data_IF_872797845406
#
_entry.id   IF_872797845406
#
_cell.length_a   1.000
_cell.length_b   1.000
_cell.length_c   1.000
_cell.angle_alpha   90.00
_cell.angle_beta   90.00
_cell.angle_gamma   90.00
#
_symmetry.space_group_name_H-M   'P 1'
#
loop_
_entity.id
_entity.type
_entity.pdbx_description
1 polymer ?
#
# COMPACT_ATOMS: atom_id res chain seq x y z
N UNK A 1 3.95 13.05 -21.83
CA UNK A 1 3.25 13.11 -21.15
C UNK A 1 3.16 13.80 -20.35
N UNK A 2 2.30 15.01 -20.78
CA UNK A 2 1.79 16.09 -20.07
C UNK A 2 0.88 16.16 -18.78
N UNK A 3 1.37 16.27 -17.40
CA UNK A 3 1.17 16.03 -15.89
C UNK A 3 0.43 17.90 -16.26
N UNK A 4 -0.70 17.88 -15.36
CA UNK A 4 -1.46 18.89 -15.55
C UNK A 4 -1.62 19.16 -13.08
N UNK A 5 -0.55 19.96 -13.23
CA UNK A 5 -0.90 19.60 -11.56
C UNK A 5 -1.42 21.37 -11.11
N UNK A 6 -1.97 21.34 -9.93
CA UNK A 6 -2.67 22.44 -9.52
C UNK A 6 -3.34 22.08 -8.18
N UNK A 7 -4.15 23.08 -7.60
CA UNK A 7 -4.46 23.28 -6.24
C UNK A 7 -5.70 24.06 -6.29
N UNK A 8 -6.97 23.10 -5.48
CA UNK A 8 -8.22 23.95 -4.86
C UNK A 8 -8.22 25.25 -4.31
N UNK A 9 -9.20 25.72 -4.23
CA UNK A 9 -9.38 27.21 -3.44
C UNK A 9 -9.52 26.76 -1.91
N UNK A 10 -9.67 24.98 -1.63
CA UNK A 10 -9.48 24.71 -0.42
C UNK A 10 -7.87 24.55 -0.39
N UNK A 11 -6.64 24.32 -0.61
CA UNK A 11 -5.37 23.77 -1.25
C UNK A 11 -5.29 22.33 -0.81
N UNK A 12 -6.18 21.83 -1.52
CA UNK A 12 -5.86 20.04 -2.04
C UNK A 12 -5.32 20.28 -2.97
N UNK A 13 -4.00 20.22 -3.54
CA UNK A 13 -2.98 19.45 -4.70
C UNK A 13 -4.36 18.78 -5.76
N UNK A 14 -4.11 18.97 -6.90
CA UNK A 14 -4.54 18.12 -8.25
C UNK A 14 -3.64 17.49 -8.80
N UNK A 15 -3.58 16.26 -9.23
CA UNK A 15 -2.68 15.66 -10.59
C UNK A 15 -3.28 15.01 -11.20
N UNK A 16 -3.53 15.79 -12.47
CA UNK A 16 -4.16 15.43 -13.62
C UNK A 16 -3.20 14.83 -15.02
N UNK A 17 -4.16 13.81 -16.11
CA UNK A 17 -3.55 13.53 -16.88
C UNK A 17 -4.60 12.91 -17.91
N UNK A 18 -4.47 14.21 -18.94
CA UNK A 18 -5.29 14.14 -19.78
C UNK A 18 -5.33 12.97 -20.77
N UNK A 19 -6.11 12.27 -21.07
CA UNK A 19 -5.80 10.88 -21.85
C UNK A 19 -7.07 10.59 -22.60
N UNK A 20 -7.32 10.64 -24.03
CA UNK A 20 -8.61 10.03 -25.20
C UNK A 20 -8.81 8.82 -24.69
N UNK A 21 -9.09 8.17 -23.33
CA UNK A 21 -9.61 6.87 -23.22
C UNK A 21 -10.94 6.64 -22.73
N UNK A 22 -11.58 6.10 -22.85
CA UNK A 22 -13.27 5.72 -22.65
C UNK A 22 -13.22 5.44 -21.29
N UNK A 23 -12.23 4.21 -20.42
CA UNK A 23 -11.77 4.29 -19.24
C UNK A 23 -11.13 5.45 -18.72
N UNK A 24 -11.53 5.86 -17.25
CA UNK A 24 -10.99 6.99 -16.40
C UNK A 24 -10.71 5.87 -15.23
N UNK A 25 -9.59 6.53 -14.40
CA UNK A 25 -9.57 6.75 -13.31
C UNK A 25 -8.89 7.87 -12.37
N UNK A 26 -9.66 7.83 -10.93
CA UNK A 26 -9.12 8.63 -10.15
C UNK A 26 -8.89 8.45 -8.94
N UNK A 27 -8.51 8.77 -7.81
CA UNK A 27 -8.10 8.91 -6.95
C UNK A 27 -7.89 9.49 -5.82
N UNK A 28 -8.37 9.57 -4.36
CA UNK A 28 -7.72 10.35 -3.28
C UNK A 28 -6.59 9.61 -2.72
N UNK A 29 -5.25 10.35 -2.30
CA UNK A 29 -4.53 9.33 -1.54
C UNK A 29 -4.23 10.60 -0.43
N UNK A 30 -4.07 9.77 1.12
CA UNK A 30 -3.66 10.70 2.06
C UNK A 30 -2.49 10.15 2.74
N UNK A 31 -1.49 10.70 3.02
CA UNK A 31 -0.32 10.30 3.33
C UNK A 31 -0.59 10.25 5.02
N UNK A 32 -1.51 9.21 5.05
CA UNK A 32 -1.49 8.64 6.30
C UNK A 32 -1.89 7.44 6.56
N UNK A 33 -0.83 6.18 7.33
CA UNK A 33 -1.16 4.45 6.45
C UNK A 33 -1.01 4.32 8.42
N UNK A 34 -0.51 2.47 8.51
CA UNK A 34 -0.01 2.66 9.62
C UNK A 34 1.36 2.95 10.34
N UNK A 35 1.95 3.67 9.86
CA UNK A 35 3.35 4.46 9.97
C UNK A 35 2.80 5.61 10.88
N UNK A 36 1.78 5.84 10.83
CA UNK A 36 1.35 7.06 11.45
C UNK A 36 0.54 7.17 12.75
N UNK A 37 0.71 5.42 13.38
CA UNK A 37 -0.30 5.29 14.08
C UNK A 37 0.01 5.18 15.45
N UNK A 38 -0.34 6.00 16.90
CA UNK A 38 0.05 5.70 17.75
C UNK A 38 0.36 4.16 18.65
N UNK A 39 1.13 4.02 19.33
CA UNK A 39 1.31 2.93 20.08
C UNK A 39 -0.33 2.04 20.64
N UNK A 40 -0.94 2.36 21.04
CA UNK A 40 -2.17 2.05 21.11
C UNK A 40 -3.33 2.04 19.84
N UNK A 41 -2.71 2.39 18.72
CA UNK A 41 -3.58 2.33 17.23
C UNK A 41 -3.23 1.28 16.45
N UNK A 42 -2.19 0.46 17.15
CA UNK A 42 -2.07 -0.48 15.64
C UNK A 42 -3.35 -0.78 14.99
N UNK A 43 -3.30 -1.11 13.46
CA UNK A 43 -4.30 -1.67 12.78
C UNK A 43 -5.68 -0.38 12.70
N UNK A 44 -5.31 0.70 13.22
CA UNK A 44 -6.44 1.94 13.08
C UNK A 44 -6.72 2.54 11.64
N UNK A 45 -5.21 2.51 10.60
CA UNK A 45 -5.57 3.28 9.89
C UNK A 45 -6.30 2.10 8.75
N UNK A 46 -6.25 0.81 8.77
CA UNK A 46 -6.73 -0.06 8.13
C UNK A 46 -8.08 -0.29 8.60
N UNK A 47 -8.68 -0.36 9.71
CA UNK A 47 -9.93 -0.44 10.29
C UNK A 47 -10.52 0.71 9.47
N UNK A 48 -10.11 1.97 9.70
CA UNK A 48 -10.93 3.44 9.25
C UNK A 48 -10.65 2.72 7.48
N UNK A 49 -10.44 2.69 7.00
CA UNK A 49 -10.13 2.17 5.43
C UNK A 49 -11.77 1.06 5.08
N UNK A 50 -12.01 0.29 6.06
CA UNK A 50 -13.13 -0.75 6.19
C UNK A 50 -14.08 0.01 6.68
N UNK A 51 -14.30 1.09 7.65
CA UNK A 51 -15.60 1.33 7.82
C UNK A 51 -15.76 2.99 6.72
N UNK A 52 -14.40 3.57 6.41
CA UNK A 52 -14.92 4.19 4.88
C UNK A 52 -16.49 4.23 4.55
N UNK A 53 -16.64 3.20 4.13
CA UNK A 53 -17.89 2.16 3.25
C UNK A 53 -19.22 2.21 3.96
N UNK A 54 -18.92 1.90 5.12
CA UNK A 54 -20.24 1.66 6.12
C UNK A 54 -21.52 2.97 6.16
N UNK A 55 -21.34 4.27 5.64
CA UNK A 55 -21.77 5.13 5.87
C UNK A 55 -21.33 6.26 5.71
N UNK A 56 -21.95 7.53 4.67
CA UNK A 56 -21.56 8.91 4.89
C UNK A 56 -22.83 9.71 5.09
N UNK A 57 -22.85 10.70 5.21
CA UNK A 57 -24.12 11.75 5.51
C UNK A 57 -25.06 11.18 4.41
N UNK A 58 -25.00 11.13 2.81
CA UNK A 58 -25.61 11.06 1.76
C UNK A 58 -25.91 9.54 2.00
N UNK A 59 -25.22 8.44 1.94
CA UNK A 59 -26.00 7.07 1.48
C UNK A 59 -25.13 6.35 2.57
N UNK A 60 -26.11 5.11 2.41
CA UNK A 60 -25.80 3.88 3.29
C UNK A 60 -24.67 2.70 2.60
N UNK A 61 -24.54 2.15 2.97
CA UNK A 61 -23.55 1.41 2.50
C UNK A 61 -23.83 0.64 1.60
N UNK A 62 -25.21 0.23 1.01
CA UNK A 62 -25.26 -0.42 0.06
C UNK A 62 -25.50 0.74 -1.23
N UNK A 63 -26.04 2.48 -0.87
CA UNK A 63 -25.44 2.65 -2.16
C UNK A 63 -24.07 3.15 -2.24
N UNK A 64 -23.60 2.76 -1.33
CA UNK A 64 -21.95 3.25 -1.34
C UNK A 64 -21.37 2.33 -2.56
N UNK A 65 -21.71 1.10 -2.04
CA UNK A 65 -21.15 -0.37 -2.93
C UNK A 65 -21.51 -0.17 -4.41
N UNK A 66 -23.09 -0.12 -4.35
CA UNK A 66 -23.94 -0.11 -5.88
C UNK A 66 -23.45 0.89 -6.77
N UNK A 67 -23.06 2.16 -6.15
CA UNK A 67 -23.40 3.37 -6.64
C UNK A 67 -22.10 3.58 -8.35
N UNK A 68 -20.79 2.73 -8.49
CA UNK A 68 -20.40 2.70 -9.87
C UNK A 68 -20.52 1.28 -10.28
N UNK A 69 -21.10 0.18 -9.73
CA UNK A 69 -21.19 -0.84 -9.58
C UNK A 69 -22.28 -1.04 -11.00
N UNK A 70 -23.51 -0.50 -10.67
CA UNK A 70 -24.76 -0.05 -11.21
C UNK A 70 -24.44 0.58 -12.66
N UNK A 71 -23.25 1.35 -13.22
CA UNK A 71 -22.47 1.79 -14.21
C UNK A 71 -21.17 1.01 -14.41
N UNK A 72 -20.78 -0.41 -14.33
CA UNK A 72 -19.59 -1.06 -14.64
C UNK A 72 -18.14 -0.23 -14.18
N UNK A 73 -18.74 0.67 -13.40
CA UNK A 73 -17.48 1.00 -12.14
C UNK A 73 -16.45 0.62 -11.23
N UNK A 74 -15.83 0.47 -10.98
CA UNK A 74 -15.14 -0.31 -9.61
C UNK A 74 -14.92 0.68 -8.81
N UNK A 75 -15.04 0.86 -7.46
CA UNK A 75 -14.71 1.89 -6.25
C UNK A 75 -13.79 0.42 -5.13
N UNK A 76 -12.82 0.82 -4.80
CA UNK A 76 -11.82 0.01 -4.04
C UNK A 76 -10.99 1.51 -2.90
N UNK A 77 -10.66 0.87 -2.06
CA UNK A 77 -9.74 1.41 -1.36
C UNK A 77 -8.17 0.36 -0.70
N UNK A 78 -7.22 1.27 -0.19
CA UNK A 78 -6.27 0.11 0.23
C UNK A 78 -5.48 0.81 1.10
N UNK A 79 -4.92 0.45 2.29
CA UNK A 79 -4.24 1.05 3.39
C UNK A 79 -2.67 0.53 3.06
N UNK A 80 -1.82 1.28 2.65
CA UNK A 80 -0.03 0.47 3.28
C UNK A 80 0.20 1.14 4.67
N UNK A 81 1.96 1.37 4.78
CA UNK A 81 2.49 1.92 5.85
C UNK A 81 2.24 3.48 5.75
N UNK A 82 2.56 4.18 4.54
CA UNK A 82 2.47 5.55 4.86
C UNK A 82 1.92 6.27 4.16
N UNK A 83 0.10 5.46 3.59
CA UNK A 83 -0.78 6.12 2.97
C UNK A 83 -2.24 5.15 2.69
N UNK A 84 -3.37 6.07 2.61
CA UNK A 84 -4.64 5.22 2.52
C UNK A 84 -5.07 5.76 1.03
N UNK A 85 -5.66 5.11 0.21
CA UNK A 85 -5.75 5.52 -1.27
C UNK A 85 -7.53 4.81 -1.22
N UNK A 86 -8.04 6.20 -1.34
CA UNK A 86 -9.30 5.99 -1.78
C UNK A 86 -9.64 5.95 -3.41
N UNK A 87 -9.70 4.60 -4.78
CA UNK A 87 -9.76 4.89 -5.88
C UNK A 87 -10.82 4.57 -7.12
N UNK A 88 -11.46 4.60 -7.78
CA UNK A 88 -12.15 4.77 -8.60
C UNK A 88 -11.58 4.56 -10.14
N UNK A 89 -12.11 3.01 -10.66
CA UNK A 89 -11.78 3.10 -12.27
C UNK A 89 -13.95 2.89 -12.80
N UNK A 90 -13.66 3.47 -14.11
CA UNK A 90 -15.37 3.66 -14.45
C UNK A 90 -15.33 4.53 -16.14
N UNK A 91 -16.40 4.44 -16.72
CA UNK A 91 -16.71 5.18 -18.13
C UNK A 91 -15.96 6.89 -17.77
N UNK A 92 -15.42 7.43 -18.89
CA UNK A 92 -15.49 8.96 -19.00
C UNK A 92 -16.43 9.49 -18.55
N UNK A 93 -17.87 9.06 -19.23
CA UNK A 93 -18.73 9.59 -19.03
C UNK A 93 -19.68 10.03 -17.58
N UNK A 94 -19.03 8.97 -16.49
CA UNK A 94 -19.26 9.05 -15.19
C UNK A 94 -18.49 9.60 -14.42
N UNK A 95 -18.05 10.77 -15.02
CA UNK A 95 -16.86 11.38 -13.94
C UNK A 95 -17.49 12.24 -12.62
N UNK A 96 -18.67 12.74 -13.22
CA UNK A 96 -19.58 13.33 -11.97
C UNK A 96 -20.47 12.63 -10.94
N UNK A 97 -20.02 11.46 -11.21
CA UNK A 97 -20.67 10.33 -10.52
C UNK A 97 -19.36 9.80 -9.50
N UNK A 98 -18.42 9.46 -10.06
CA UNK A 98 -17.37 8.89 -9.75
C UNK A 98 -16.42 9.96 -8.42
N UNK A 99 -16.57 11.56 -9.00
CA UNK A 99 -16.40 12.37 -8.27
C UNK A 99 -17.49 12.74 -6.71
N UNK A 100 -18.51 12.81 -7.02
CA UNK A 100 -19.50 12.92 -6.25
C UNK A 100 -19.33 12.04 -4.88
N UNK A 101 -19.28 10.67 -5.14
CA UNK A 101 -19.13 9.15 -4.59
C UNK A 101 -17.78 9.38 -3.68
N UNK A 102 -16.52 9.48 -4.13
CA UNK A 102 -15.04 9.17 -3.49
C UNK A 102 -15.23 10.50 -2.49
N UNK A 103 -15.76 11.71 -3.06
CA UNK A 103 -15.55 12.93 -2.23
C UNK A 103 -16.55 12.93 -0.99
N UNK A 104 -17.90 12.00 -0.72
CA UNK A 104 -19.00 11.62 -0.36
C UNK A 104 -17.91 11.06 0.68
N UNK A 105 -17.09 9.80 0.46
CA UNK A 105 -16.60 8.70 1.34
C UNK A 105 -15.44 9.38 1.74
N UNK A 106 -14.39 10.05 1.33
CA UNK A 106 -13.69 10.64 1.92
C UNK A 106 -13.45 11.79 3.06
N UNK A 107 -14.86 12.60 3.06
CA UNK A 107 -14.86 13.68 3.49
C UNK A 107 -16.13 14.01 4.13
N UNK A 108 -16.95 12.69 4.14
CA UNK A 108 -18.46 12.27 4.96
C UNK A 108 -18.78 11.48 5.43
N UNK A 109 -18.01 10.08 5.41
CA UNK A 109 -18.28 9.10 6.39
C UNK A 109 -18.57 9.72 7.83
N UNK A 110 -19.82 8.80 8.30
CA UNK A 110 -20.29 9.14 9.75
C UNK A 110 -19.80 7.91 10.55
N UNK A 111 -19.24 7.08 9.61
CA UNK A 111 -18.50 6.07 11.00
C UNK A 111 -19.66 5.40 12.08
N UNK A 112 -20.63 4.99 10.83
CA UNK A 112 -21.79 4.46 11.88
C UNK A 112 -21.42 2.99 13.01
N UNK A 113 -21.69 3.52 14.27
CA UNK A 113 -20.70 2.68 15.01
C UNK A 113 -21.32 1.21 15.06
N UNK A 114 -23.21 1.15 15.02
CA UNK A 114 -23.07 -0.44 14.91
C UNK A 114 -22.80 -1.35 13.50
N UNK A 115 -22.11 -0.37 12.43
CA UNK A 115 -21.56 -1.13 11.51
C UNK A 115 -20.01 -1.11 11.88
N UNK A 116 -19.38 -0.30 12.46
CA UNK A 116 -17.67 -0.38 12.50
C UNK A 116 -17.71 -1.46 13.60
N UNK A 117 -18.57 -1.74 14.53
CA UNK A 117 -18.53 -3.00 15.43
C UNK A 117 -18.46 -4.22 14.92
N UNK A 118 -19.28 -3.96 13.54
CA UNK A 118 -19.02 -5.41 12.92
C UNK A 118 -17.89 -5.93 12.12
N UNK A 119 -17.54 -4.43 11.96
CA UNK A 119 -16.01 -4.67 10.80
C UNK A 119 -14.93 -5.52 11.88
N UNK A 120 -15.21 -5.12 12.95
CA UNK A 120 -13.80 -5.22 13.85
C UNK A 120 -14.03 -7.11 13.83
N UNK A 121 -14.97 -7.59 13.68
CA UNK A 121 -15.06 -9.55 13.41
C UNK A 121 -14.84 -9.64 12.06
N UNK A 122 -14.98 -9.05 10.97
CA UNK A 122 -14.58 -9.03 9.60
C UNK A 122 -12.59 -9.57 9.56
N UNK A 123 -12.43 -7.76 10.61
CA UNK A 123 -11.08 -7.80 10.14
C UNK A 123 -10.01 -8.61 11.21
N UNK A 124 -10.44 -9.15 12.53
CA UNK A 124 -10.35 -10.52 12.88
C UNK A 124 -9.94 -11.79 12.36
N UNK A 125 -11.25 -11.94 11.74
CA UNK A 125 -11.06 -12.76 10.87
C UNK A 125 -10.03 -13.14 9.87
N UNK A 126 -9.77 -11.82 9.34
CA UNK A 126 -8.93 -11.32 8.47
C UNK A 126 -6.97 -11.76 8.80
N UNK A 127 -7.17 -11.14 10.06
CA UNK A 127 -5.74 -11.89 11.16
C UNK A 127 -5.41 -13.16 11.16
N UNK A 128 -6.71 -13.74 11.78
CA UNK A 128 -6.73 -15.19 11.86
C UNK A 128 -6.12 -15.87 10.62
N UNK A 129 -7.13 -15.64 9.45
CA UNK A 129 -6.71 -16.22 7.69
C UNK A 129 -5.45 -15.68 7.44
N UNK A 130 -4.73 -14.94 7.58
CA UNK A 130 -3.47 -14.31 7.22
C UNK A 130 -1.87 -14.88 7.86
N UNK A 131 -2.33 -15.72 9.67
CA UNK A 131 -2.01 -16.07 10.63
C UNK A 131 -1.24 -17.33 9.77
N UNK A 132 -2.32 -18.02 9.06
CA UNK A 132 -2.76 -19.47 8.97
C UNK A 132 -2.13 -19.28 7.05
N UNK A 133 -1.84 -18.36 6.96
CA UNK A 133 -1.06 -18.36 5.76
C UNK A 133 1.04 -17.89 5.88
N UNK A 134 1.56 -18.78 5.91
CA UNK A 134 3.35 -18.94 6.73
C UNK A 134 3.59 -18.02 5.51
N UNK A 135 3.36 -18.17 3.54
CA UNK A 135 3.57 -17.24 2.93
C UNK A 135 3.53 -15.85 2.87
N UNK A 136 2.19 -15.16 3.55
CA UNK A 136 2.00 -14.25 3.71
C UNK A 136 2.50 -13.40 4.86
N UNK A 137 2.09 -14.19 6.26
CA UNK A 137 2.60 -13.84 7.25
C UNK A 137 4.33 -13.80 7.66
N UNK A 138 5.04 -14.35 6.85
CA UNK A 138 6.66 -14.47 7.25
C UNK A 138 7.40 -12.70 6.63
N UNK A 139 6.55 -11.99 5.90
CA UNK A 139 6.51 -10.60 5.29
C UNK A 139 6.35 -9.63 6.58
N UNK A 140 5.49 -9.77 7.42
CA UNK A 140 5.07 -8.71 8.87
C UNK A 140 6.24 -9.31 9.28
N UNK A 141 6.66 -10.36 9.77
CA UNK A 141 7.64 -11.05 10.34
C UNK A 141 9.32 -10.76 10.01
N UNK A 142 9.33 -10.32 8.86
CA UNK A 142 10.50 -9.87 8.34
C UNK A 142 10.54 -8.31 8.14
N UNK A 143 9.03 -7.85 8.25
CA UNK A 143 9.29 -5.95 8.60
C UNK A 143 9.34 -5.73 10.26
N UNK A 144 8.86 -6.27 10.71
CA UNK A 144 9.08 -6.27 11.99
C UNK A 144 10.75 -6.52 12.65
N UNK A 145 11.42 -7.41 12.24
CA UNK A 145 12.83 -8.10 12.49
C UNK A 145 14.26 -6.81 11.63
N UNK A 146 13.29 -6.05 10.34
CA UNK A 146 14.16 -4.71 9.57
C UNK A 146 13.90 -3.34 10.44
N UNK A 147 12.48 -3.12 11.20
CA UNK A 147 12.21 -2.28 11.51
C UNK A 147 11.89 -2.04 13.03
N UNK A 148 12.70 -2.63 14.36
CA UNK A 148 12.54 -3.05 15.46
C UNK A 148 11.88 -1.78 16.21
N UNK A 149 10.89 -2.19 17.20
CA UNK A 149 10.06 -0.94 18.09
C UNK A 149 10.06 0.91 17.08
N UNK A 150 9.38 0.33 15.72
CA UNK A 150 8.95 1.35 14.61
C UNK A 150 7.90 1.35 14.06
N UNK A 151 6.94 2.25 13.81
CA UNK A 151 5.71 1.73 13.15
C UNK A 151 5.78 0.90 11.85
N UNK A 152 7.07 0.91 10.91
CA UNK A 152 7.37 0.17 9.95
C UNK A 152 7.15 -1.32 10.21
N UNK A 153 8.01 -1.46 11.24
CA UNK A 153 7.78 -2.71 11.23
C UNK A 153 6.53 -3.60 12.24
N UNK A 154 5.39 -2.66 12.15
CA UNK A 154 4.07 -3.21 12.84
C UNK A 154 3.50 -3.87 11.55
N UNK A 155 2.13 -4.80 12.52
CA UNK A 155 1.54 -5.23 10.91
C UNK A 155 0.30 -4.22 10.52
N UNK A 156 -0.29 -4.13 9.35
CA UNK A 156 -0.95 -2.92 8.81
C UNK A 156 -2.26 -3.67 9.34
N UNK A 157 -2.83 -4.77 9.59
CA UNK A 157 -3.93 -5.36 10.20
C UNK A 157 -4.00 -4.78 11.73
N UNK A 158 -2.69 -4.97 12.54
CA UNK A 158 -2.72 -4.63 13.74
C UNK A 158 -2.96 -5.99 14.85
N UNK A 159 -3.59 -6.33 15.96
CA UNK A 159 -3.56 -7.20 16.62
C UNK A 159 -5.33 -7.40 16.99
N UNK A 160 -5.67 -8.68 17.40
CA UNK A 160 -6.62 -9.18 17.90
C UNK A 160 -7.54 -8.08 18.76
N UNK A 161 -6.84 -7.93 20.22
CA UNK A 161 -6.47 -6.94 20.94
C UNK A 161 -6.93 -5.07 20.69
N UNK A 162 -5.54 -5.06 19.67
CA UNK A 162 -5.68 -3.67 19.61
C UNK A 162 -7.60 -3.33 18.41
N UNK A 163 -7.42 -4.04 17.83
CA UNK A 163 -8.69 -4.24 16.87
C UNK A 163 -10.25 -4.02 17.65
N UNK A 164 -9.98 -5.07 18.66
CA UNK A 164 -11.42 -5.25 19.84
C UNK A 164 -11.11 -3.48 20.84
N UNK A 165 -10.24 -3.21 21.02
CA UNK A 165 -10.60 -2.00 21.55
C UNK A 165 -10.83 -0.31 20.41
N UNK A 166 -10.86 -0.22 19.97
CA UNK A 166 -10.83 0.37 19.27
C UNK A 166 -12.59 1.13 19.04
N UNK A 167 -12.83 2.59 19.27
CA UNK A 167 -13.86 3.23 19.24
C UNK A 167 -14.41 4.33 17.95
N UNK A 168 -15.10 4.63 17.91
CA UNK A 168 -15.44 5.45 16.87
C UNK A 168 -14.80 6.75 17.04
N UNK A 169 -14.70 7.23 18.87
CA UNK A 169 -13.90 8.22 18.66
C UNK A 169 -12.17 8.35 18.07
N UNK A 170 -11.32 7.08 18.32
CA UNK A 170 -10.03 6.40 17.85
C UNK A 170 -10.01 7.16 16.32
N UNK A 171 -11.10 6.41 15.45
CA UNK A 171 -11.51 6.72 14.08
C UNK A 171 -11.56 8.31 14.31
N UNK A 172 -11.97 9.29 14.81
CA UNK A 172 -12.14 10.79 14.59
C UNK A 172 -11.19 11.27 14.45
N UNK A 173 -10.56 10.92 15.75
CA UNK A 173 -8.98 11.31 16.62
C UNK A 173 -7.58 11.04 15.24
N UNK A 174 -7.74 10.02 14.63
CA UNK A 174 -6.88 9.51 13.76
C UNK A 174 -7.21 10.69 12.75
N UNK A 175 -8.49 10.77 11.86
CA UNK A 175 -8.75 11.45 10.96
C UNK A 175 -8.42 12.53 11.19
N UNK A 176 -8.39 13.45 12.34
CA UNK A 176 -8.39 15.06 12.79
C UNK A 176 -7.06 15.16 12.74
N UNK A 177 -6.30 14.17 13.19
CA UNK A 177 -4.86 14.04 13.27
C UNK A 177 -4.08 13.89 11.85
N UNK A 178 -4.63 13.45 11.13
CA UNK A 178 -3.48 13.01 9.56
C UNK A 178 -4.21 13.09 8.53
N UNK A 179 -5.56 13.60 8.54
CA UNK A 179 -6.70 14.02 7.08
C UNK A 179 -6.10 15.90 6.97
N UNK A 180 -5.37 15.91 7.12
CA UNK A 180 -4.88 17.22 6.46
C UNK A 180 -4.62 17.42 5.11
N UNK A 181 -5.18 19.03 4.59
CA UNK A 181 -5.00 19.58 3.43
C UNK A 181 -3.94 19.07 2.66
N UNK A 182 -2.26 19.32 3.31
CA UNK A 182 -1.21 19.41 2.89
C UNK A 182 -0.92 17.84 2.86
N UNK A 183 -1.57 16.62 3.40
CA UNK A 183 -1.20 15.31 3.14
C UNK A 183 -2.34 14.44 2.41
N UNK A 184 -3.10 15.57 1.52
CA UNK A 184 -3.88 14.86 0.89
C UNK A 184 -3.23 15.08 -0.81
N UNK A 185 -4.02 14.55 -1.59
CA UNK A 185 -3.72 14.45 -2.88
C UNK A 185 -4.72 13.59 -4.08
N UNK A 186 -5.73 14.92 -4.94
CA UNK A 186 -6.42 14.25 -5.90
C UNK A 186 -6.21 13.62 -7.14
N UNK A 187 -6.04 12.57 -7.49
CA UNK A 187 -5.18 11.98 -9.02
C UNK A 187 -6.57 11.71 -9.89
N UNK A 188 -6.20 12.12 -11.24
CA UNK A 188 -7.14 11.72 -12.40
C UNK A 188 -6.27 11.37 -13.25
N UNK A 189 -6.45 10.15 -14.05
CA UNK A 189 -6.33 10.19 -15.26
C UNK A 189 -7.58 9.95 -15.99
N UNK A 190 -7.78 9.91 -17.70
CA UNK A 190 -9.02 10.41 -18.52
C UNK A 190 -9.19 11.06 -19.36
N UNK A 191 -10.50 11.23 -19.57
CA UNK A 191 -11.09 11.82 -20.84
C UNK A 191 -11.47 13.18 -20.11
N UNK A 192 -10.98 14.05 -19.60
CA UNK A 192 -11.98 15.28 -19.10
C UNK A 192 -10.45 16.29 -19.40
N UNK A 193 -11.48 17.50 -19.67
CA UNK A 193 -10.71 18.74 -20.10
C UNK A 193 -10.63 18.73 -17.76
N UNK A 194 -8.81 19.86 -17.71
CA UNK A 194 -8.71 20.23 -16.34
C UNK A 194 -9.78 21.15 -15.72
N UNK A 195 -9.91 22.42 -15.88
CA UNK A 195 -11.27 22.89 -16.05
C UNK A 195 -12.42 22.25 -15.83
N UNK A 196 -12.71 21.27 -16.44
CA UNK A 196 -14.42 20.68 -16.07
C UNK A 196 -14.04 19.73 -14.66
N UNK A 197 -12.86 19.52 -14.66
CA UNK A 197 -12.67 18.60 -13.10
C UNK A 197 -12.58 19.50 -12.20
N UNK A 198 -11.96 20.52 -12.11
CA UNK A 198 -11.59 21.65 -11.49
C UNK A 198 -12.90 21.77 -10.55
N UNK A 199 -13.57 22.41 -11.86
CA UNK A 199 -14.72 22.43 -11.38
C UNK A 199 -15.89 21.49 -10.94
N UNK A 200 -16.15 19.97 -10.92
CA UNK A 200 -16.74 19.23 -10.64
C UNK A 200 -16.15 18.94 -8.77
N UNK A 201 -14.67 19.17 -8.78
CA UNK A 201 -14.16 18.85 -7.72
C UNK A 201 -14.41 20.18 -6.79
N UNK A 202 -14.36 21.48 -7.12
CA UNK A 202 -14.77 22.54 -6.10
C UNK A 202 -16.24 22.40 -5.48
N UNK A 203 -17.34 22.39 -6.69
CA UNK A 203 -18.42 21.78 -5.79
C UNK A 203 -19.01 20.98 -5.00
N UNK A 204 -18.33 20.05 -5.32
CA UNK A 204 -17.78 19.08 -3.89
C UNK A 204 -17.00 18.82 -2.49
N UNK A 205 -15.83 19.60 -2.79
CA UNK A 205 -15.35 19.69 -1.77
C UNK A 205 -14.68 21.23 -1.41
N UNK A 206 -14.61 22.23 -1.84
CA UNK A 206 -14.89 23.86 -1.44
C UNK A 206 -14.97 24.31 -0.10
N UNK A 207 -16.00 23.14 0.36
CA UNK A 207 -16.14 23.45 2.27
C UNK A 207 -15.58 22.72 3.02
N UNK A 208 -15.14 21.47 2.21
CA UNK A 208 -14.58 20.50 3.74
C UNK A 208 -13.76 21.40 4.49
N UNK A 209 -13.95 20.69 5.86
CA UNK A 209 -12.74 20.93 7.01
C UNK A 209 -11.77 19.59 6.99
N UNK A 210 -10.64 20.52 7.15
CA UNK A 210 -9.69 19.36 7.71
C UNK A 210 -8.78 19.43 8.42
N UNK A 211 -8.01 17.99 9.10
CA UNK A 211 -7.89 17.88 10.29
C UNK A 211 -6.46 18.59 10.05
N UNK A 212 -6.04 19.14 10.97
CA UNK A 212 -5.05 20.16 11.43
C UNK A 212 -3.15 19.58 12.14
N UNK A 213 -3.30 18.32 11.79
CA UNK A 213 -2.17 18.12 11.88
C UNK A 213 -0.81 17.63 10.95
N UNK A 214 0.35 18.34 11.44
CA UNK A 214 1.56 18.23 10.44
C UNK A 214 1.90 16.88 10.83
N UNK A 215 2.51 16.44 9.51
CA UNK A 215 3.07 14.75 9.38
C UNK A 215 4.69 14.59 10.04
N UNK A 216 4.93 14.28 11.13
CA UNK A 216 6.06 14.40 12.15
C UNK A 216 6.73 12.78 11.31
N UNK A 217 7.96 12.85 10.88
CA UNK A 217 8.41 11.28 10.41
C UNK A 217 9.34 11.62 11.38
N UNK A 218 9.51 10.60 12.27
CA UNK A 218 9.88 9.20 13.17
C UNK A 218 11.51 8.30 12.13
N UNK A 219 12.35 8.64 11.92
CA UNK A 219 13.13 7.65 11.21
C UNK A 219 13.51 6.60 12.43
N UNK A 220 13.56 5.15 11.56
CA UNK A 220 14.19 3.96 12.37
C UNK A 220 15.84 4.40 12.36
N UNK A 221 15.83 3.73 14.13
CA UNK A 221 17.01 3.55 14.05
C UNK A 221 18.27 2.53 13.60
N UNK A 222 19.23 2.75 14.09
CA UNK A 222 20.47 1.90 13.02
C UNK A 222 20.17 0.55 12.80
N UNK A 223 20.22 0.28 11.65
CA UNK A 223 19.91 -1.04 11.35
C UNK A 223 20.99 -2.57 11.88
N UNK A 224 20.32 -3.23 12.66
CA UNK A 224 21.76 -4.35 12.95
C UNK A 224 20.88 -5.44 12.35
N UNK A 225 21.91 -5.95 11.07
CA UNK A 225 22.10 -7.78 10.63
C UNK A 225 20.97 -8.67 11.86
N UNK A 226 20.19 -9.28 11.48
CA UNK A 226 20.03 -10.68 12.68
C UNK A 226 19.41 -11.70 11.76
N UNK A 227 19.34 -12.56 12.02
CA UNK A 227 18.47 -13.70 11.61
C UNK A 227 17.69 -14.40 12.76
N UNK A 228 15.89 -15.01 12.36
CA UNK A 228 15.23 -15.35 12.68
C UNK A 228 14.64 -16.60 11.99
N UNK A 229 14.34 -17.74 12.74
CA UNK A 229 13.69 -18.87 12.43
C UNK A 229 12.44 -19.20 13.11
N UNK A 230 11.33 -19.51 12.57
CA UNK A 230 10.30 -19.82 12.98
C UNK A 230 9.36 -21.05 12.60
N UNK A 231 9.59 -21.80 13.37
CA UNK A 231 9.03 -23.16 12.68
C UNK A 231 7.17 -23.30 13.16
N UNK A 232 6.47 -23.39 11.54
CA UNK A 232 5.09 -23.46 12.10
C UNK A 232 4.78 -24.66 11.14
N UNK A 233 3.66 -25.62 11.27
CA UNK A 233 3.24 -26.46 10.36
C UNK A 233 3.31 -25.98 8.95
N UNK A 234 3.02 -27.14 7.88
CA UNK A 234 2.98 -26.43 6.88
C UNK A 234 3.91 -27.18 5.70
N UNK A 235 3.47 -27.33 4.79
CA UNK A 235 4.78 -28.74 3.44
C UNK A 235 6.31 -27.51 3.00
N UNK A 236 6.04 -26.39 3.13
CA UNK A 236 6.82 -25.56 2.81
C UNK A 236 7.83 -24.69 3.58
N UNK A 237 8.80 -24.49 3.51
CA UNK A 237 9.72 -23.65 3.86
C UNK A 237 9.68 -22.36 3.10
N UNK A 238 9.32 -21.12 3.77
CA UNK A 238 9.44 -19.68 3.12
C UNK A 238 10.32 -19.22 3.90
N UNK A 239 11.18 -18.47 3.15
CA UNK A 239 12.60 -17.78 3.34
C UNK A 239 12.27 -16.03 3.01
N UNK A 240 13.07 -15.24 3.93
CA UNK A 240 13.07 -13.70 3.28
C UNK A 240 14.68 -13.52 3.49
N UNK A 241 15.13 -13.41 2.39
CA UNK A 241 16.74 -12.41 2.86
C UNK A 241 16.98 -10.75 2.27
N UNK A 242 16.97 -10.32 3.03
CA UNK A 242 17.21 -8.91 2.60
C UNK A 242 17.16 -7.73 3.84
N UNK A 243 17.26 -6.51 3.75
CA UNK A 243 18.17 -5.41 4.13
C UNK A 243 17.29 -3.77 4.17
N UNK A 244 17.91 -3.15 4.88
CA UNK A 244 17.20 -1.56 5.04
C UNK A 244 17.49 -1.38 3.05
N UNK A 245 16.95 -0.09 2.66
CA UNK A 245 17.05 0.24 0.76
C UNK A 245 16.97 1.46 1.36
N UNK A 246 17.50 2.05 -0.09
CA UNK A 246 17.49 4.13 -0.33
C UNK A 246 15.59 4.34 -0.35
N UNK A 247 15.68 5.22 0.56
CA UNK A 247 13.94 5.99 0.50
C UNK A 247 13.73 6.47 -0.85
N UNK A 248 12.33 7.03 -1.02
CA UNK A 248 11.84 7.85 -2.02
C UNK A 248 12.28 8.71 -2.68
N UNK A 249 12.93 9.52 -2.14
CA UNK A 249 13.86 10.23 -3.00
C UNK A 249 15.05 10.55 -2.74
N UNK A 250 15.70 9.36 -3.02
CA UNK A 250 16.83 9.17 -2.69
C UNK A 250 17.65 9.03 -4.61
N UNK A 251 18.28 9.44 -4.90
CA UNK A 251 18.79 9.21 -6.46
C UNK A 251 18.88 7.74 -6.61
N UNK A 252 19.18 6.84 -6.13
CA UNK A 252 19.34 5.64 -5.83
C UNK A 252 18.32 4.67 -6.20
N UNK A 253 17.05 5.43 -5.76
CA UNK A 253 15.82 4.38 -5.69
C UNK A 253 15.47 4.11 -7.03
N UNK A 254 15.76 5.12 -8.20
CA UNK A 254 15.28 4.86 -9.65
C UNK A 254 15.90 3.17 -10.11
N UNK A 255 17.66 3.56 -10.15
CA UNK A 255 18.45 1.94 -10.00
C UNK A 255 18.24 1.20 -9.53
N UNK A 256 17.94 1.18 -7.74
CA UNK A 256 17.26 0.18 -6.84
C UNK A 256 16.00 -0.61 -7.87
N UNK A 257 15.35 -0.14 -7.94
CA UNK A 257 14.11 -0.05 -8.77
C UNK A 257 14.22 -1.04 -9.59
N UNK A 258 15.25 -0.58 -10.74
CA UNK A 258 15.27 -1.51 -12.18
C UNK A 258 16.29 -3.06 -11.36
N UNK A 259 17.38 -2.42 -10.47
CA UNK A 259 17.89 -3.75 -10.37
C UNK A 259 17.07 -4.91 -9.51
N UNK A 260 15.99 -4.48 -8.94
CA UNK A 260 14.69 -5.30 -8.27
C UNK A 260 13.92 -6.07 -9.39
N UNK A 261 13.87 -5.68 -10.43
CA UNK A 261 13.11 -6.13 -11.71
C UNK A 261 14.19 -6.93 -12.30
N UNK A 262 15.23 -6.72 -12.50
CA UNK A 262 16.52 -7.41 -13.26
C UNK A 262 16.22 -8.61 -12.64
N UNK A 263 16.59 -8.47 -10.88
CA UNK A 263 17.11 -9.45 -9.99
C UNK A 263 15.87 -10.41 -10.15
N UNK A 264 14.87 -10.41 -9.44
CA UNK A 264 13.42 -11.57 -9.21
C UNK A 264 11.99 -10.63 -9.38
N UNK A 265 12.08 -9.45 -10.46
CA UNK A 265 10.90 -9.07 -10.78
C UNK A 265 10.04 -9.91 -11.67
N UNK A 266 8.54 -9.49 -11.96
CA UNK A 266 7.67 -10.63 -12.24
C UNK A 266 7.80 -11.16 -13.41
N UNK A 267 9.03 -10.78 -14.51
CA UNK A 267 9.03 -11.65 -15.26
C UNK A 267 10.00 -12.76 -15.41
N UNK A 268 9.17 -13.61 -16.16
CA UNK A 268 9.88 -14.87 -16.00
C UNK A 268 11.33 -15.34 -16.60
N UNK A 269 11.93 -14.03 -17.29
CA UNK A 269 12.99 -13.88 -17.83
C UNK A 269 14.38 -13.20 -16.43
N UNK A 270 13.37 -12.94 -15.46
CA UNK A 270 14.35 -12.59 -14.43
C UNK A 270 15.13 -13.24 -14.01
N UNK A 271 16.61 -12.77 -13.18
CA UNK A 271 17.64 -13.41 -12.91
C UNK A 271 17.73 -14.47 -11.82
N UNK A 272 16.70 -14.17 -10.84
CA UNK A 272 16.31 -15.87 -10.07
C UNK A 272 15.79 -16.46 -10.94
N UNK A 273 14.55 -16.14 -11.26
CA UNK A 273 13.53 -17.07 -11.68
C UNK A 273 14.48 -18.35 -13.05
N UNK A 274 15.22 -17.64 -13.93
CA UNK A 274 16.22 -18.25 -14.83
C UNK A 274 17.16 -19.11 -14.30
N UNK A 275 18.13 -18.60 -13.41
CA UNK A 275 19.15 -19.11 -13.00
C UNK A 275 18.78 -20.35 -11.32
N UNK A 276 17.76 -20.36 -10.95
CA UNK A 276 17.38 -21.00 -9.71
C UNK A 276 16.03 -21.78 -10.45
N UNK A 277 14.84 -21.46 -10.36
CA UNK A 277 13.74 -21.95 -10.50
C UNK A 277 13.89 -22.65 -11.37
N UNK A 278 14.05 -22.09 -13.25
CA UNK A 278 13.88 -22.76 -14.27
C UNK A 278 14.93 -23.66 -14.52
N UNK A 279 16.01 -23.84 -13.34
CA UNK A 279 17.14 -24.27 -13.79
C UNK A 279 17.23 -25.62 -12.85
N UNK A 280 16.64 -25.79 -11.78
CA UNK A 280 16.71 -26.41 -10.51
C UNK A 280 15.47 -26.90 -9.80
N UNK A 281 14.39 -26.41 -10.46
CA UNK A 281 13.19 -26.49 -9.91
C UNK A 281 12.90 -27.00 -8.29
N UNK A 282 13.50 -25.95 -7.66
CA UNK A 282 13.55 -25.90 -6.23
C UNK A 282 12.65 -25.37 -5.88
N UNK A 283 12.34 -24.40 -6.29
CA UNK A 283 11.33 -23.13 -5.31
C UNK A 283 10.00 -23.25 -7.04
N UNK A 284 9.06 -22.94 -6.54
CA UNK A 284 7.54 -22.50 -7.54
C UNK A 284 7.42 -20.68 -7.84
N UNK A 285 8.02 -20.63 -6.47
CA UNK A 285 7.91 -18.74 -5.98
C UNK A 285 8.85 -17.98 -5.61
N UNK A 286 9.36 -17.38 -6.06
CA UNK A 286 11.17 -16.75 -5.90
C UNK A 286 10.58 -15.59 -6.46
N UNK A 287 10.81 -14.15 -5.48
CA UNK A 287 10.71 -13.27 -6.83
C UNK A 287 11.59 -12.11 -5.31
N UNK A 288 11.63 -10.93 -6.17
CA UNK A 288 12.65 -9.79 -5.18
C UNK A 288 11.39 -8.48 -5.48
N UNK A 289 11.39 -8.16 -4.34
CA UNK A 289 10.70 -6.89 -3.73
C UNK A 289 11.29 -5.56 -3.58
N UNK A 290 11.06 -4.11 -3.87
CA UNK A 290 11.87 -3.10 -2.89
C UNK A 290 10.34 -2.16 -2.65
N UNK A 291 10.36 -1.87 -1.44
CA UNK A 291 9.43 -1.00 -0.61
C UNK A 291 10.16 0.23 -0.60
N UNK A 292 10.22 1.42 -1.54
CA UNK A 292 11.00 3.21 -1.04
C UNK A 292 9.54 3.78 0.15
N UNK A 293 10.73 3.78 1.33
CA UNK A 293 9.44 4.86 2.13
C UNK A 293 10.07 6.42 2.39
N UNK A 294 9.67 7.42 2.85
CA UNK A 294 10.05 8.76 2.80
C UNK A 294 11.29 8.64 3.05
N UNK A 295 11.61 7.84 4.04
CA UNK A 295 12.94 8.12 4.96
C UNK A 295 13.91 6.80 5.05
N UNK A 296 13.46 5.80 4.47
CA UNK A 296 14.18 4.55 4.50
C UNK A 296 13.68 3.80 3.28
N UNK A 297 14.18 2.17 2.94
CA UNK A 297 13.42 1.38 2.23
C UNK A 297 13.97 0.39 2.93
N UNK A 298 12.82 -1.02 1.95
CA UNK A 298 13.04 -2.19 2.56
C UNK A 298 13.15 -2.86 1.31
N UNK A 299 13.99 -3.72 1.01
CA UNK A 299 14.73 -4.53 0.00
C UNK A 299 14.55 -6.30 0.39
N UNK A 300 13.89 -6.91 -0.30
CA UNK A 300 14.01 -8.24 -0.18
C UNK A 300 14.25 -9.44 -1.01
N UNK A 301 13.94 -10.56 -1.22
CA UNK A 301 14.14 -11.82 -1.75
C UNK A 301 13.09 -12.93 -1.14
N UNK A 302 12.08 -13.54 -1.45
CA UNK A 302 11.49 -14.12 -1.06
C UNK A 302 11.72 -15.88 -1.71
N UNK A 303 11.67 -16.85 -1.12
CA UNK A 303 11.82 -18.10 -1.63
C UNK A 303 10.34 -18.70 -0.94
N UNK A 304 9.80 -19.80 -1.29
CA UNK A 304 9.24 -20.77 -1.12
C UNK A 304 9.96 -21.99 -1.68
N UNK A 305 10.11 -22.88 -0.49
CA UNK A 305 10.80 -23.98 -1.42
C UNK A 305 10.47 -25.17 -0.62
N UNK A 306 10.70 -27.01 -0.62
CA UNK A 306 10.88 -27.72 0.50
C UNK A 306 12.01 -28.08 1.46
N UNK A 307 11.62 -28.15 2.19
CA UNK A 307 12.30 -28.04 3.64
C UNK A 307 13.91 -28.49 3.22
N UNK A 308 13.75 -29.54 2.62
CA UNK A 308 15.35 -30.27 2.27
C UNK A 308 15.81 -29.27 1.16
N UNK A 309 15.39 -28.61 0.20
CA UNK A 309 16.08 -27.54 -0.54
C UNK A 309 16.62 -26.35 -0.02
N UNK A 310 15.73 -25.77 1.24
CA UNK A 310 16.41 -24.23 1.77
C UNK A 310 17.44 -23.62 1.68
N UNK A 311 18.39 -24.09 2.58
CA UNK A 311 19.64 -23.78 2.37
C UNK A 311 20.08 -23.84 1.35
N UNK A 312 19.90 -24.96 0.09
CA UNK A 312 20.91 -24.75 -0.83
C UNK A 312 20.44 -23.72 -1.69
N UNK A 313 19.23 -23.27 -2.03
CA UNK A 313 18.63 -22.26 -2.72
C UNK A 313 19.15 -20.94 -2.17
N UNK A 314 19.08 -20.55 -0.21
CA UNK A 314 19.52 -19.64 -0.44
C UNK A 314 21.12 -19.41 -0.77
N UNK A 315 21.95 -20.56 -0.91
CA UNK A 315 23.62 -20.46 -0.97
C UNK A 315 24.02 -19.84 -3.00
N UNK A 316 22.29 -20.33 -3.65
CA UNK A 316 21.89 -19.79 -4.67
C UNK A 316 22.07 -18.29 -4.97
N UNK A 317 21.06 -18.36 -4.41
CA UNK A 317 20.48 -16.66 -4.33
C UNK A 317 22.18 -15.81 -4.16
N UNK A 318 22.74 -16.40 -2.75
CA UNK A 318 24.06 -15.16 -2.91
C UNK A 318 24.68 -15.24 -3.88
N UNK A 319 24.76 -16.52 -4.23
CA UNK A 319 26.11 -16.51 -5.60
C UNK A 319 25.27 -15.66 -6.59
N UNK A 320 23.76 -15.43 -7.15
CA UNK A 320 23.28 -14.58 -8.13
C UNK A 320 23.79 -12.74 -7.08
N UNK A 321 23.51 -13.22 -6.02
CA UNK A 321 23.88 -11.43 -5.27
C UNK A 321 25.00 -10.97 -5.83
N UNK A 322 25.92 -12.16 -5.28
CA UNK A 322 27.57 -11.69 -5.74
C UNK A 322 28.25 -11.38 -7.13
N UNK A 323 27.49 -12.15 -8.12
CA UNK A 323 27.59 -12.17 -9.38
C UNK A 323 27.49 -10.85 -10.30
N UNK A 324 26.02 -9.96 -9.15
CA UNK A 324 25.27 -8.75 -9.57
C UNK A 324 26.41 -7.86 -9.18
N UNK A 325 27.18 -7.95 -8.10
CA UNK A 325 28.23 -6.93 -7.59
C UNK A 325 29.62 -7.38 -8.04
N UNK A 326 29.92 -8.27 -8.56
CA UNK A 326 31.48 -8.20 -8.83
C UNK A 326 31.37 -7.97 -10.84
N UNK A 327 30.60 -8.20 -11.03
CA UNK A 327 30.05 -8.78 -13.12
C UNK A 327 29.52 -7.40 -13.44
N UNK A 328 30.00 -7.01 -14.24
CA UNK A 328 28.86 -5.69 -15.07
C UNK A 328 27.74 -6.15 -16.02
N UNK A 329 26.72 -5.89 -16.36
CA UNK A 329 25.65 -6.51 -16.91
C UNK A 329 25.82 -6.03 -17.85
N UNK A 330 25.84 -7.06 -19.32
CA UNK A 330 25.88 -7.15 -20.30
C UNK A 330 24.89 -5.98 -21.00
N UNK A 331 25.28 -5.60 -22.50
CA UNK A 331 24.66 -4.70 -23.43
C UNK A 331 23.49 -5.09 -23.86
N UNK A 332 23.08 -6.15 -23.41
CA UNK A 332 21.36 -6.86 -23.82
C UNK A 332 20.67 -7.20 -22.73
N UNK A 333 21.67 -7.05 -21.18
CA UNK A 333 20.57 -6.90 -20.16
C UNK A 333 20.29 -5.38 -19.99
N UNK A 334 20.87 -4.52 -20.38
CA UNK A 334 20.54 -2.89 -20.63
C UNK A 334 19.56 -2.34 -21.58
N UNK A 335 19.74 -3.28 -22.30
CA UNK A 335 18.73 -2.74 -24.06
C UNK A 335 17.41 -3.24 -23.26
#
# INVERSE_FOLDING_TARGET
MKLEIFELSNGIRVVHHQVNSPIAHIGFLVAAGSRDELEHEQGLAHYIEHCLFKGTEKRKAYHILSRMEDVGGDLNAFTSKEETVIHCSFLSADYKRAIDLISDIAFRSTFPEKECIKEKEVIIDEIHSYKDTPADSIFDDFEEQIFPNHPLGNNILGTVESVKSFERQHILDFIERNYSKNRMVFSSIGNISKNKLEQLLEQQIQNVEFGSGDREIVSPELYVPSQKSVSRPGYQTHVILGTRAYPAKDDMMRPMAILNNLLGGPGMNSRLNLNIREKYGFTYHLESFYHPYIDTGLFGIYLGTDPGTADRTVKLVEKELRKLRDQKLGVLQLS
#
